data_IF_682322407164
#
_entry.id   IF_682322407164
#
_cell.length_a   1.000
_cell.length_b   1.000
_cell.length_c   1.000
_cell.angle_alpha   90.00
_cell.angle_beta   90.00
_cell.angle_gamma   90.00
#
_symmetry.space_group_name_H-M   'P 1'
#
loop_
_entity.id
_entity.type
_entity.pdbx_description
1 polymer ?
#
# COMPACT_ATOMS: atom_id res chain seq x y z
N UNK A 1 -21.73 10.99 3.52
CA UNK A 1 -20.92 10.51 3.30
C UNK A 1 -19.31 10.51 3.52
N UNK A 2 -18.76 10.11 4.23
CA UNK A 2 -17.08 10.16 4.53
C UNK A 2 -16.30 9.66 2.94
N UNK A 3 -15.54 10.77 2.75
CA UNK A 3 -14.27 10.24 1.31
C UNK A 3 -13.81 9.23 1.67
N UNK A 4 -13.47 8.09 0.66
CA UNK A 4 -12.88 6.97 1.26
C UNK A 4 -11.69 7.39 1.21
N UNK A 5 -10.81 8.15 0.47
CA UNK A 5 -9.83 9.22 0.37
C UNK A 5 -9.49 10.33 0.38
N UNK A 6 -8.81 10.32 1.42
CA UNK A 6 -7.91 12.20 2.15
C UNK A 6 -7.05 12.39 0.56
N UNK A 7 -6.94 13.77 0.53
CA UNK A 7 -6.32 14.88 -0.52
C UNK A 7 -5.82 15.96 -0.17
N UNK A 8 -4.55 16.10 0.30
CA UNK A 8 -4.41 17.48 0.78
C UNK A 8 -3.12 18.03 -0.44
N UNK A 9 -3.78 18.79 -1.27
CA UNK A 9 -2.44 19.39 -2.15
C UNK A 9 -1.69 20.08 -1.38
N UNK A 10 -0.54 19.73 -1.97
CA UNK A 10 1.09 20.51 -1.37
C UNK A 10 1.60 21.37 -2.33
N UNK A 11 2.81 22.50 -1.87
CA UNK A 11 3.34 23.45 -2.52
C UNK A 11 5.13 23.15 -2.76
N UNK A 12 5.16 22.24 -1.99
CA UNK A 12 6.69 21.56 -2.33
C UNK A 12 6.84 20.62 -3.62
N UNK A 13 7.72 20.02 -3.61
CA UNK A 13 8.10 18.98 -4.96
C UNK A 13 7.37 17.20 -3.97
N UNK A 14 7.37 17.47 -2.89
CA UNK A 14 7.38 16.13 -2.02
C UNK A 14 5.83 15.90 -1.70
N UNK A 15 5.78 14.07 -2.14
CA UNK A 15 4.11 13.62 -2.37
C UNK A 15 4.23 12.60 -1.32
N UNK A 16 3.81 12.58 0.20
CA UNK A 16 3.72 11.45 0.47
C UNK A 16 1.82 10.60 0.61
N UNK A 17 2.29 9.28 0.32
CA UNK A 17 0.58 8.48 0.52
C UNK A 17 0.70 7.53 1.43
N UNK A 18 -0.20 7.10 2.37
CA UNK A 18 -0.39 6.25 2.94
C UNK A 18 -1.69 5.38 2.90
N UNK A 19 -1.00 4.17 1.78
CA UNK A 19 -2.26 3.19 1.33
C UNK A 19 -3.11 2.39 1.99
N UNK A 20 -2.70 2.20 3.75
CA UNK A 20 -2.90 0.89 4.37
C UNK A 20 -3.17 1.54 5.99
N UNK A 21 -3.32 2.58 6.54
CA UNK A 21 -3.60 3.04 7.59
C UNK A 21 -5.09 3.16 7.99
N UNK A 22 -5.34 3.17 6.72
CA UNK A 22 -7.28 3.13 6.69
C UNK A 22 -7.99 2.65 7.71
N UNK A 23 -8.99 2.81 8.56
CA UNK A 23 -9.84 2.39 9.76
C UNK A 23 -10.70 2.00 9.78
N UNK A 24 -11.14 2.73 8.43
CA UNK A 24 -13.21 2.73 8.56
C UNK A 24 -13.31 2.10 7.77
N UNK A 25 -13.69 0.80 7.87
CA UNK A 25 -14.15 -0.79 7.79
C UNK A 25 -15.68 -0.60 6.92
N UNK A 26 -16.03 -0.44 5.77
CA UNK A 26 -16.96 -0.81 5.07
C UNK A 26 -18.38 -1.68 5.59
N UNK A 27 -19.61 -1.38 5.98
CA UNK A 27 -20.35 -2.31 6.19
C UNK A 27 -21.03 -2.82 5.25
N UNK A 28 -20.32 -3.08 3.76
CA UNK A 28 -20.47 -4.24 2.69
C UNK A 28 -19.37 -4.99 3.26
N UNK A 29 -18.25 -5.38 4.06
CA UNK A 29 -17.49 -5.84 4.02
C UNK A 29 -17.54 -7.08 4.48
N UNK A 30 -18.32 -7.67 5.16
CA UNK A 30 -18.88 -9.29 4.72
C UNK A 30 -17.82 -9.85 5.11
N UNK A 31 -16.91 -9.80 6.71
CA UNK A 31 -16.04 -10.59 7.41
C UNK A 31 -16.41 -11.48 7.71
N UNK A 32 -16.21 -12.98 8.07
CA UNK A 32 -16.12 -13.51 9.02
C UNK A 32 -15.67 -13.46 9.99
N UNK A 33 -14.38 -12.39 10.28
CA UNK A 33 -13.59 -12.30 11.31
C UNK A 33 -13.67 -11.23 11.95
N UNK A 34 -13.51 -10.95 13.57
CA UNK A 34 -14.22 -9.96 13.99
C UNK A 34 -12.61 -8.31 13.81
N UNK A 35 -13.74 -7.53 14.45
CA UNK A 35 -12.38 -5.82 14.16
C UNK A 35 -11.31 -6.14 14.37
N UNK A 36 -10.96 -7.05 16.00
CA UNK A 36 -9.25 -7.04 16.26
C UNK A 36 -8.66 -7.74 15.36
N UNK A 37 -9.06 -9.15 14.99
CA UNK A 37 -8.44 -9.70 14.30
C UNK A 37 -7.90 -9.04 12.91
N UNK A 38 -9.35 -8.38 12.16
CA UNK A 38 -9.08 -7.61 10.80
C UNK A 38 -7.76 -6.31 11.39
N UNK A 39 -7.99 -5.90 12.18
CA UNK A 39 -6.83 -4.79 12.37
C UNK A 39 -5.68 -4.86 12.58
N UNK A 40 -5.61 -6.44 12.79
CA UNK A 40 -3.66 -6.47 12.76
C UNK A 40 -3.67 -6.08 11.40
N UNK A 41 -4.11 -6.24 10.15
CA UNK A 41 -3.66 -6.04 9.11
C UNK A 41 -3.05 -4.50 8.94
N UNK A 42 -3.58 -3.34 9.42
CA UNK A 42 -3.08 -1.81 9.44
C UNK A 42 -1.96 -2.12 9.44
N UNK A 43 -1.04 -0.82 8.54
CA UNK A 43 -0.19 -0.09 8.74
C UNK A 43 -0.26 0.68 10.13
N UNK A 44 -0.61 0.44 11.34
CA UNK A 44 -0.98 1.21 12.03
C UNK A 44 -0.16 2.38 12.50
N UNK A 45 -0.82 3.65 12.54
CA UNK A 45 -0.09 5.43 12.95
C UNK A 45 0.10 5.68 11.81
N UNK A 46 0.61 5.39 10.90
CA UNK A 46 1.23 5.89 9.54
C UNK A 46 0.42 7.80 9.25
N UNK A 47 -0.75 7.82 9.28
CA UNK A 47 -1.53 8.65 9.35
C UNK A 47 -0.71 9.85 10.41
N UNK A 48 -0.95 9.19 11.45
CA UNK A 48 -0.27 10.36 12.62
C UNK A 48 1.15 10.16 12.72
N UNK A 49 1.85 9.62 12.56
CA UNK A 49 3.08 9.75 12.36
C UNK A 49 3.48 11.26 10.92
N UNK A 50 2.80 11.14 10.44
CA UNK A 50 2.76 12.16 8.70
C UNK A 50 2.00 13.02 8.91
N UNK A 51 1.68 13.08 9.83
CA UNK A 51 0.60 14.22 10.21
C UNK A 51 0.93 15.34 10.32
N UNK A 52 2.27 16.01 10.23
CA UNK A 52 3.40 17.11 10.27
C UNK A 52 3.40 17.38 8.98
N UNK A 53 3.20 16.53 7.79
CA UNK A 53 3.44 16.84 6.72
C UNK A 53 2.67 17.87 5.23
N UNK A 54 1.44 17.69 5.63
CA UNK A 54 0.50 19.04 5.39
C UNK A 54 1.04 20.52 5.71
N UNK A 55 1.22 20.65 6.93
CA UNK A 55 2.27 22.45 7.35
C UNK A 55 3.54 22.33 7.15
N UNK A 56 4.34 21.24 6.83
CA UNK A 56 5.21 21.92 5.73
C UNK A 56 5.12 22.20 4.37
N UNK A 57 3.91 22.42 3.91
CA UNK A 57 3.65 22.04 2.66
C UNK A 57 3.52 20.76 1.73
N UNK A 58 3.77 19.72 2.38
CA UNK A 58 4.21 18.23 1.55
C UNK A 58 2.62 18.06 1.26
N UNK A 59 2.42 17.65 -0.16
CA UNK A 59 0.99 16.42 -0.53
C UNK A 59 0.35 15.26 0.20
N UNK A 60 -0.45 15.56 1.02
CA UNK A 60 -0.54 13.92 1.34
C UNK A 60 -1.95 13.50 0.84
N UNK A 61 -1.42 12.17 0.17
CA UNK A 61 -2.78 10.91 0.02
C UNK A 61 -2.99 10.16 1.18
N UNK A 62 -4.26 9.71 1.31
CA UNK A 62 -4.95 8.99 2.81
C UNK A 62 -5.79 8.18 1.99
N UNK A 63 -5.76 6.73 2.27
CA UNK A 63 -7.16 5.94 2.35
C UNK A 63 -7.91 5.63 4.24
N UNK A 64 -9.09 5.91 3.81
CA UNK A 64 -9.51 5.36 4.98
C UNK A 64 -10.10 3.54 5.00
N UNK A 65 -10.15 3.34 3.78
CA UNK A 65 -10.43 1.69 3.78
C UNK A 65 -9.73 1.04 4.16
N UNK A 66 -9.55 -0.18 5.25
CA UNK A 66 -8.67 -1.29 5.45
C UNK A 66 -8.06 -1.79 4.39
N UNK A 67 -6.63 -2.08 4.07
CA UNK A 67 -5.94 -2.59 3.09
C UNK A 67 -6.19 -4.28 3.05
N UNK A 68 -7.31 -4.79 4.08
CA UNK A 68 -7.69 -6.11 3.77
C UNK A 68 -9.09 -6.17 3.31
N UNK A 69 -9.82 -4.96 3.19
CA UNK A 69 -10.85 -4.99 1.89
C UNK A 69 -10.63 -4.56 0.87
N UNK A 70 -9.75 -3.96 0.44
CA UNK A 70 -9.01 -3.80 -1.16
C UNK A 70 -7.56 -2.97 -0.32
N UNK A 71 -6.75 -3.80 -1.50
CA UNK A 71 -4.97 -3.54 -1.11
C UNK A 71 -4.97 -2.30 -2.02
N UNK A 72 -4.76 -0.94 -1.95
CA UNK A 72 -4.49 -0.33 -2.77
C UNK A 72 -3.13 -0.44 -3.36
N UNK A 73 -2.18 -1.02 -2.92
CA UNK A 73 -0.90 -1.01 -3.14
C UNK A 73 -0.69 -2.59 -4.43
N UNK A 74 -1.67 -2.65 -4.52
CA UNK A 74 -1.90 -4.12 -5.86
C UNK A 74 -2.60 -3.53 -7.12
N UNK A 75 -2.16 -4.06 -7.63
CA UNK A 75 -2.55 -3.67 -9.68
C UNK A 75 -3.59 -4.32 -9.65
N UNK A 76 -5.08 -3.96 -10.32
CA UNK A 76 -6.42 -4.65 -10.45
C UNK A 76 -6.40 -5.95 -10.84
N UNK A 77 -5.62 -5.99 -11.33
CA UNK A 77 -4.76 -7.60 -12.07
C UNK A 77 -4.64 -8.69 -11.29
N UNK A 78 -3.77 -7.87 -9.82
CA UNK A 78 -3.91 -9.17 -8.78
C UNK A 78 -4.91 -9.79 -8.14
N UNK A 79 -5.79 -9.90 -8.72
CA UNK A 79 -7.11 -10.75 -7.83
C UNK A 79 -6.76 -12.38 -7.94
N UNK A 80 -7.29 -12.81 -6.99
CA UNK A 80 -7.41 -14.24 -6.76
C UNK A 80 -9.36 -14.98 -6.94
N UNK A 81 -9.30 -15.02 -8.33
CA UNK A 81 -10.22 -15.35 -8.82
C UNK A 81 -11.24 -16.30 -8.63
N UNK A 82 -10.71 -17.37 -7.99
CA UNK A 82 -11.09 -18.31 -6.88
C UNK A 82 -12.20 -17.75 -5.66
N UNK A 83 -11.75 -16.71 -4.99
CA UNK A 83 -12.85 -15.71 -4.23
C UNK A 83 -14.45 -15.56 -4.64
N UNK A 84 -14.54 -15.74 -6.00
CA UNK A 84 -15.56 -14.92 -6.92
C UNK A 84 -16.64 -16.45 -7.10
N UNK A 85 -18.06 -15.68 -6.90
CA UNK A 85 -19.14 -16.06 -7.22
C UNK A 85 -19.17 -15.64 -8.91
N UNK A 86 -18.71 -16.35 -10.23
CA UNK A 86 -18.52 -15.93 -11.34
C UNK A 86 -17.06 -15.60 -12.06
N UNK A 87 -17.29 -15.43 -13.16
CA UNK A 87 -15.97 -15.41 -13.97
C UNK A 87 -15.81 -14.02 -13.62
N UNK A 88 -14.86 -13.35 -13.75
CA UNK A 88 -13.84 -12.57 -13.87
C UNK A 88 -13.45 -11.94 -14.94
N UNK A 89 -14.61 -10.80 -15.83
CA UNK A 89 -14.41 -9.97 -17.07
C UNK A 89 -13.28 -9.87 -17.69
N UNK A 90 -12.36 -8.74 -16.52
CA UNK A 90 -10.89 -8.46 -16.94
C UNK A 90 -9.42 -9.10 -17.02
N UNK A 91 -8.24 -8.44 -17.25
CA UNK A 91 -7.45 -9.39 -16.97
C UNK A 91 -6.77 -9.87 -15.74
N UNK A 92 -6.11 -10.75 -15.96
CA UNK A 92 -5.82 -10.92 -14.78
C UNK A 92 -3.99 -11.27 -14.81
N UNK A 93 -3.03 -11.00 -13.56
CA UNK A 93 -1.59 -10.80 -14.06
C UNK A 93 -1.32 -12.50 -14.45
N UNK A 94 -0.59 -12.49 -15.46
CA UNK A 94 0.62 -13.65 -15.30
C UNK A 94 1.61 -13.80 -14.97
N UNK A 95 2.11 -12.73 -14.41
CA UNK A 95 3.56 -12.42 -13.87
C UNK A 95 3.64 -13.86 -12.70
N UNK A 96 4.40 -14.87 -12.86
CA UNK A 96 4.32 -15.40 -11.70
C UNK A 96 4.65 -15.26 -10.18
N UNK A 97 5.85 -14.03 -10.22
CA UNK A 97 6.26 -13.44 -8.86
C UNK A 97 4.87 -12.84 -8.31
N UNK A 98 3.94 -11.97 -9.46
CA UNK A 98 2.79 -11.43 -8.62
C UNK A 98 1.88 -12.82 -8.28
N UNK A 99 1.43 -13.77 -9.37
CA UNK A 99 0.90 -15.12 -8.76
C UNK A 99 1.20 -15.83 -7.53
N UNK A 100 2.51 -15.48 -7.37
CA UNK A 100 2.84 -16.27 -5.65
C UNK A 100 2.65 -15.51 -4.60
N UNK A 101 2.44 -14.03 -4.73
CA UNK A 101 1.29 -13.08 -3.57
C UNK A 101 -0.55 -13.68 -3.82
N UNK A 102 -0.69 -13.48 -4.64
CA UNK A 102 -1.67 -13.50 -4.81
C UNK A 102 -2.20 -15.26 -4.30
N UNK A 103 -1.53 -16.05 -4.52
CA UNK A 103 -1.53 -17.42 -3.91
C UNK A 103 -2.00 -17.24 -2.72
N UNK A 104 -1.11 -16.89 -1.94
CA UNK A 104 -0.84 -16.69 -0.41
C UNK A 104 -2.00 -15.57 0.45
N UNK A 105 -2.79 -15.25 -0.81
CA UNK A 105 -4.15 -14.27 -0.07
C UNK A 105 -3.94 -13.18 -0.03
N UNK A 106 -2.74 -12.32 -0.60
CA UNK A 106 -2.08 -10.97 -0.66
C UNK A 106 -2.22 -10.46 -2.28
N UNK A 107 -3.52 -10.64 -3.01
CA UNK A 107 -3.90 -10.07 -3.60
C UNK A 107 -4.55 -8.81 -3.65
N UNK A 108 -5.39 -8.25 -5.07
CA UNK A 108 -5.84 -7.09 -4.70
C UNK A 108 -7.10 -7.08 -3.19
N UNK A 109 -7.92 -7.88 -3.48
CA UNK A 109 -8.63 -8.22 -2.09
C UNK A 109 -7.82 -9.34 -1.35
N UNK A 110 -7.36 -8.95 0.04
CA UNK A 110 -7.10 -10.45 0.93
C UNK A 110 -8.25 -11.55 0.96
N UNK A 111 -7.26 -12.98 0.79
CA UNK A 111 -8.28 -13.97 1.21
C UNK A 111 -8.17 -14.21 2.93
N UNK A 112 -6.52 -14.30 3.09
CA UNK A 112 -5.98 -14.65 4.25
C UNK A 112 -5.41 -13.39 5.35
N UNK A 113 -5.58 -13.37 6.55
CA UNK A 113 -4.99 -12.84 7.23
C UNK A 113 -2.96 -13.14 7.49
N UNK A 114 -2.52 -12.16 8.27
CA UNK A 114 -1.28 -12.38 7.88
C UNK A 114 -1.04 -13.65 8.86
N UNK A 115 -1.96 -14.37 9.41
CA UNK A 115 -2.07 -15.72 10.66
C UNK A 115 -2.70 -16.66 10.21
N UNK A 116 -2.67 -16.46 8.64
CA UNK A 116 -3.66 -17.58 7.60
C UNK A 116 -4.88 -17.89 7.62
N UNK A 117 -5.76 -17.06 8.59
CA UNK A 117 -6.89 -17.03 9.21
C UNK A 117 -8.00 -16.59 7.85
N UNK A 118 -8.86 -17.18 7.39
CA UNK A 118 -9.74 -17.21 6.07
C UNK A 118 -10.68 -15.43 6.54
N UNK A 119 -10.75 -14.80 5.22
CA UNK A 119 -11.64 -13.09 5.64
C UNK A 119 -12.94 -13.67 5.49
N UNK A 120 -13.54 -14.32 4.40
CA UNK A 120 -14.55 -14.68 3.87
C UNK A 120 -15.42 -16.08 4.24
N UNK A 121 -16.22 -16.61 4.75
CA UNK A 121 -16.70 -17.91 4.60
C UNK A 121 -17.91 -17.68 3.64
N UNK A 122 -17.68 -16.76 2.28
CA UNK A 122 -18.54 -17.25 1.46
C UNK A 122 -18.01 -16.49 -0.20
N UNK A 123 -17.72 -16.88 -1.29
CA UNK A 123 -17.51 -16.27 -2.45
C UNK A 123 -17.78 -14.96 -2.38
N UNK A 124 -17.32 -13.33 -2.91
CA UNK A 124 -17.63 -12.33 -3.46
C UNK A 124 -18.09 -12.50 -4.67
N UNK A 125 -19.24 -11.44 -4.99
CA UNK A 125 -19.72 -11.50 -6.27
C UNK A 125 -18.61 -10.70 -7.40
N UNK A 126 -18.89 -10.21 -8.29
CA UNK A 126 -17.77 -9.77 -9.53
C UNK A 126 -18.11 -8.49 -9.22
N UNK A 127 -19.68 -7.88 -9.47
CA UNK A 127 -20.05 -6.61 -8.80
C UNK A 127 -19.62 -6.02 -7.45
N UNK A 128 -19.48 -6.68 -6.11
CA UNK A 128 -18.64 -6.48 -4.89
C UNK A 128 -17.26 -6.06 -5.55
N UNK A 129 -16.21 -6.55 -5.82
CA UNK A 129 -15.38 -6.75 -5.73
C UNK A 129 -15.13 -5.22 -7.27
N UNK A 130 -16.32 -5.27 -8.11
CA UNK A 130 -15.85 -4.14 -9.09
C UNK A 130 -16.28 -2.86 -8.07
N UNK A 131 -17.51 -2.90 -7.58
CA UNK A 131 -17.81 -1.95 -6.66
C UNK A 131 -16.61 -1.00 -5.63
N UNK A 132 -15.79 -2.06 -5.15
CA UNK A 132 -14.81 -1.91 -3.94
C UNK A 132 -13.80 -1.20 -4.92
N UNK A 133 -13.40 -1.47 -6.32
CA UNK A 133 -12.39 -1.20 -6.93
C UNK A 133 -12.77 0.44 -7.48
N UNK A 134 -13.78 0.75 -7.96
CA UNK A 134 -14.53 2.09 -8.12
C UNK A 134 -14.83 2.66 -7.25
N UNK A 135 -14.78 2.25 -6.06
CA UNK A 135 -14.99 3.39 -4.60
C UNK A 135 -13.72 3.68 -4.21
N UNK A 136 -12.98 2.42 -4.03
CA UNK A 136 -11.65 2.76 -3.32
C UNK A 136 -10.34 3.01 -4.07
N UNK A 137 -10.07 2.05 -4.84
CA UNK A 137 -9.08 1.79 -5.85
C UNK A 137 -8.66 3.04 -7.13
N UNK A 138 -9.94 3.25 -7.74
CA UNK A 138 -9.72 4.50 -8.63
C UNK A 138 -9.58 5.70 -8.23
N UNK A 139 -10.66 6.07 -7.21
CA UNK A 139 -9.85 7.37 -6.21
C UNK A 139 -8.70 7.44 -5.34
N UNK A 140 -8.17 6.51 -5.07
CA UNK A 140 -6.73 6.66 -4.40
C UNK A 140 -6.09 6.69 -5.25
N UNK A 141 -5.68 5.82 -6.61
CA UNK A 141 -4.90 6.15 -7.52
C UNK A 141 -4.93 7.48 -8.16
N UNK A 142 -6.39 7.97 -8.48
CA UNK A 142 -6.57 9.26 -8.94
C UNK A 142 -5.76 10.65 -7.76
N UNK A 143 -5.93 10.37 -6.38
CA UNK A 143 -5.33 11.20 -6.05
C UNK A 143 -3.98 11.01 -5.88
N UNK A 144 -3.28 10.71 -5.46
CA UNK A 144 -1.72 9.88 -5.99
C UNK A 144 -0.94 10.10 -7.39
N UNK A 145 -1.77 10.51 -8.31
CA UNK A 145 -1.75 10.83 -9.89
C UNK A 145 -1.45 12.31 -9.88
N UNK A 146 -2.57 12.53 -9.51
CA UNK A 146 -3.21 14.14 -9.28
C UNK A 146 -1.69 14.99 -8.65
N UNK A 147 -1.41 14.32 -7.40
CA UNK A 147 -0.17 15.03 -6.24
C UNK A 147 1.01 14.51 -7.08
N UNK A 148 1.18 13.54 -7.95
CA UNK A 148 2.28 13.64 -8.23
C UNK A 148 2.71 14.13 -9.93
N UNK A 149 1.69 14.89 -10.44
CA UNK A 149 1.30 15.54 -11.51
C UNK A 149 1.19 17.02 -11.46
N UNK A 150 1.38 17.01 -10.43
CA UNK A 150 1.22 18.98 -9.84
C UNK A 150 2.35 19.22 -9.44
N UNK A 151 3.14 18.45 -9.02
CA UNK A 151 4.44 18.91 -8.48
C UNK A 151 5.65 19.27 -9.64
N UNK A 152 5.82 18.37 -10.14
CA UNK A 152 6.60 18.49 -12.22
C UNK A 152 5.91 20.68 -12.50
N UNK A 153 4.85 20.61 -12.33
CA UNK A 153 4.27 21.86 -12.96
C UNK A 153 4.66 23.16 -11.90
N UNK A 154 5.19 23.01 -11.16
CA UNK A 154 6.15 23.81 -10.28
C UNK A 154 7.54 24.12 -9.79
N UNK A 155 8.00 22.95 -9.97
CA UNK A 155 9.43 22.39 -9.75
C UNK A 155 9.90 21.24 -10.49
N UNK A 156 9.52 21.09 -11.78
CA UNK A 156 10.16 20.24 -12.98
C UNK A 156 10.68 18.86 -12.45
N UNK A 157 9.95 18.63 -10.75
CA UNK A 157 10.00 17.37 -10.58
C UNK A 157 9.05 17.15 -9.29
N UNK A 158 9.06 15.55 -9.04
CA UNK A 158 8.40 15.39 -7.90
C UNK A 158 9.18 14.07 -6.95
N UNK A 159 8.68 14.17 -5.84
CA UNK A 159 9.69 12.79 -4.90
C UNK A 159 8.21 12.55 -4.21
N UNK A 160 7.94 10.78 -4.89
CA UNK A 160 7.42 10.45 -4.08
C UNK A 160 8.01 9.49 -2.59
N UNK A 161 7.16 9.37 -1.64
CA UNK A 161 7.37 8.65 -0.44
C UNK A 161 6.23 7.88 -0.14
N UNK A 162 5.91 6.35 -0.41
CA UNK A 162 4.85 5.49 0.04
C UNK A 162 5.19 4.90 0.91
N UNK A 163 3.89 5.64 2.15
CA UNK A 163 4.66 5.38 3.42
C UNK A 163 3.88 3.59 4.36
N UNK A 164 4.68 3.39 4.91
CA UNK A 164 4.35 2.04 5.49
C UNK A 164 4.87 2.46 7.02
N UNK A 165 4.18 1.14 7.49
CA UNK A 165 4.44 0.51 9.03
C UNK A 165 4.91 -0.80 8.63
N UNK A 166 5.55 -1.42 9.36
CA UNK A 166 5.80 -2.58 9.59
C UNK A 166 6.00 -3.55 11.02
N UNK A 167 5.85 -4.42 11.26
CA UNK A 167 6.47 -4.83 12.38
C UNK A 167 7.66 -5.46 12.84
N UNK A 168 8.32 -5.25 13.80
CA UNK A 168 9.53 -5.35 14.39
C UNK A 168 10.26 -6.64 13.98
N UNK A 169 9.58 -7.88 13.78
CA UNK A 169 9.89 -9.14 13.56
C UNK A 169 8.68 -9.33 12.75
N UNK A 170 8.73 -10.22 11.58
CA UNK A 170 7.92 -10.74 10.50
C UNK A 170 7.81 -11.90 10.90
N UNK A 171 6.44 -11.75 10.72
CA UNK A 171 5.10 -12.69 11.25
C UNK A 171 5.67 -14.25 10.72
N UNK A 172 5.06 -15.37 11.43
CA UNK A 172 5.35 -16.82 11.27
C UNK A 172 4.70 -16.84 9.84
N UNK A 173 3.53 -16.59 9.32
CA UNK A 173 3.30 -16.74 8.07
C UNK A 173 3.36 -15.75 7.05
N UNK A 174 4.90 -14.60 7.56
CA UNK A 174 5.48 -13.49 6.20
C UNK A 174 5.57 -14.78 5.03
N UNK A 175 5.20 -13.84 3.91
CA UNK A 175 5.45 -14.52 2.56
C UNK A 175 6.93 -14.55 2.26
N UNK A 176 7.71 -13.97 2.70
CA UNK A 176 9.15 -13.91 2.59
C UNK A 176 10.02 -13.67 4.07
N UNK A 177 10.79 -14.89 4.68
CA UNK A 177 11.27 -14.04 5.55
C UNK A 177 10.57 -14.63 6.68
N UNK A 178 9.84 -15.25 6.82
CA UNK A 178 9.12 -15.62 8.36
C UNK A 178 10.29 -15.59 9.62
N UNK A 179 9.78 -14.80 10.86
CA UNK A 179 10.52 -14.77 12.09
C UNK A 179 11.58 -13.45 11.62
N UNK A 180 12.55 -13.28 10.41
CA UNK A 180 13.13 -12.00 10.18
C UNK A 180 12.75 -10.49 11.22
N UNK A 181 13.72 -10.49 11.86
CA UNK A 181 14.30 -9.24 12.87
C UNK A 181 14.31 -7.94 11.51
N UNK A 182 13.15 -6.97 11.50
CA UNK A 182 13.37 -5.90 11.05
C UNK A 182 13.85 -4.67 11.15
N UNK A 183 15.21 -3.99 10.51
CA UNK A 183 15.59 -2.40 10.26
C UNK A 183 14.53 -1.45 11.09
N UNK A 184 14.96 -0.43 11.99
CA UNK A 184 13.70 0.28 11.69
C UNK A 184 13.39 0.87 11.12
N UNK A 185 13.94 0.76 9.86
CA UNK A 185 13.31 1.48 8.16
C UNK A 185 13.79 0.45 7.45
N UNK A 186 13.02 0.13 6.37
CA UNK A 186 13.54 -0.22 4.85
C UNK A 186 13.01 1.04 3.90
N UNK A 187 14.10 1.26 3.26
CA UNK A 187 13.63 2.15 1.98
C UNK A 187 13.89 0.91 0.65
N UNK A 188 13.18 1.19 -0.15
CA UNK A 188 12.87 0.26 -1.25
C UNK A 188 12.14 1.46 -2.77
N UNK A 189 13.02 1.03 -3.30
CA UNK A 189 13.30 1.57 -4.94
C UNK A 189 13.06 0.83 -6.08
N UNK A 190 12.72 -0.33 -5.76
CA UNK A 190 12.90 -1.24 -6.71
C UNK A 190 13.94 -1.72 -7.45
N UNK A 191 15.00 -2.13 -6.66
CA UNK A 191 16.33 -1.92 -7.05
C UNK A 191 16.75 -1.04 -8.05
N UNK A 192 16.76 0.64 -7.67
CA UNK A 192 17.09 1.41 -8.32
C UNK A 192 15.73 1.95 -9.47
N UNK A 193 14.83 1.04 -9.76
CA UNK A 193 14.19 1.72 -10.96
C UNK A 193 13.08 2.03 -10.87
N UNK A 194 13.09 2.83 -9.36
CA UNK A 194 12.23 4.11 -8.97
C UNK A 194 12.13 4.79 -8.72
N UNK A 195 13.40 5.30 -8.78
CA UNK A 195 14.04 6.34 -7.86
C UNK A 195 15.61 6.41 -8.50
N UNK A 196 16.38 7.92 -8.15
CA UNK A 196 17.75 8.06 -8.31
C UNK A 196 18.12 7.40 -7.26
N UNK A 197 19.68 6.53 -7.42
CA UNK A 197 20.49 6.16 -6.40
C UNK A 197 20.45 7.18 -5.37
N UNK A 198 20.94 8.54 -6.20
CA UNK A 198 21.70 9.24 -5.26
C UNK A 198 20.63 9.79 -4.00
N UNK A 199 19.07 9.91 -4.78
CA UNK A 199 17.78 10.09 -3.73
C UNK A 199 17.54 9.32 -2.75
N UNK A 200 18.03 7.61 -3.08
CA UNK A 200 17.39 6.80 -2.15
C UNK A 200 18.97 6.19 -0.62
N UNK A 201 20.15 6.71 -1.62
CA UNK A 201 21.06 7.11 -0.71
C UNK A 201 21.29 8.18 0.20
N UNK A 202 20.64 8.98 -0.29
CA UNK A 202 20.60 10.64 0.65
C UNK A 202 19.40 9.95 2.23
N UNK A 203 18.39 9.28 1.46
CA UNK A 203 17.42 9.47 2.68
C UNK A 203 18.07 8.00 3.85
N UNK A 204 18.90 7.36 3.13
CA UNK A 204 19.52 6.19 3.58
C UNK A 204 20.24 6.87 4.58
N UNK A 205 21.09 7.42 4.33
CA UNK A 205 22.30 8.22 5.06
C UNK A 205 21.58 9.19 6.00
N UNK A 206 20.76 9.92 5.84
CA UNK A 206 20.08 10.93 6.58
C UNK A 206 19.55 10.37 8.15
N UNK A 207 18.74 8.40 7.73
CA UNK A 207 18.22 7.76 8.71
C UNK A 207 19.40 7.45 10.14
N UNK A 208 20.16 7.17 8.69
CA UNK A 208 21.70 6.40 9.73
C UNK A 208 21.99 7.83 10.86
N UNK A 209 22.57 8.72 9.91
CA UNK A 209 23.06 9.56 11.02
C UNK A 209 22.12 10.18 12.25
N UNK A 210 20.28 9.85 12.22
CA UNK A 210 19.86 9.56 13.07
C UNK A 210 19.74 9.12 14.36
N UNK A 211 20.81 7.72 14.13
CA UNK A 211 20.54 6.91 14.83
C UNK A 211 20.08 5.51 14.54
N UNK A 212 19.15 5.35 13.67
CA UNK A 212 18.59 4.61 13.25
C UNK A 212 18.91 3.22 11.94
N UNK A 213 18.58 2.18 12.63
CA UNK A 213 19.14 0.92 11.32
C UNK A 213 18.33 0.82 10.35
N UNK A 214 19.05 0.75 9.03
CA UNK A 214 18.26 0.77 7.91
C UNK A 214 18.99 0.00 6.75
N UNK A 215 18.09 -0.71 6.38
CA UNK A 215 18.00 -2.04 5.38
C UNK A 215 17.32 -1.29 3.92
N UNK A 216 17.69 -1.48 2.47
CA UNK A 216 17.93 -1.04 1.27
C UNK A 216 17.79 -2.10 0.75
N UNK A 217 16.06 -2.18 -0.02
CA UNK A 217 15.58 -3.34 -0.80
C UNK A 217 15.26 -4.64 -0.31
N UNK A 218 15.67 -4.52 1.33
CA UNK A 218 15.53 -5.78 2.15
C UNK A 218 14.65 -5.78 3.04
N UNK A 219 13.52 -6.58 3.17
CA UNK A 219 13.14 -7.01 2.36
C UNK A 219 11.80 -7.10 1.88
N UNK A 220 12.00 -5.33 1.79
CA UNK A 220 10.55 -4.90 0.92
C UNK A 220 11.18 -3.98 0.20
N UNK A 221 10.74 -4.22 -1.13
CA UNK A 221 11.54 -3.31 -2.55
C UNK A 221 10.56 -2.37 -2.67
N UNK A 222 9.46 -2.50 -2.19
CA UNK A 222 8.36 -1.54 -2.78
C UNK A 222 7.20 -2.48 -4.04
N UNK A 223 5.93 -2.07 -4.18
CA UNK A 223 5.21 -2.92 -4.66
C UNK A 223 4.59 -1.67 -5.88
N UNK A 224 3.06 -2.30 -5.96
CA UNK A 224 2.18 -1.71 -6.89
C UNK A 224 2.33 0.48 -7.26
N UNK A 225 2.26 1.25 -6.00
CA UNK A 225 2.50 2.37 -6.26
C UNK A 225 3.99 3.14 -6.81
N UNK A 226 4.91 2.39 -6.23
CA UNK A 226 6.39 2.99 -6.59
C UNK A 226 6.52 2.44 -7.63
N UNK A 227 5.58 1.44 -8.11
CA UNK A 227 6.28 0.57 -9.87
C UNK A 227 5.51 1.36 -10.42
N UNK A 228 3.99 1.90 -10.56
CA UNK A 228 3.49 2.93 -11.28
C UNK A 228 3.72 4.50 -11.49
N UNK A 229 4.05 4.62 -10.51
CA UNK A 229 4.06 6.14 -10.56
C UNK A 229 6.19 5.99 -10.08
N UNK A 230 6.89 5.34 -9.82
CA UNK A 230 8.16 5.79 -10.03
C UNK A 230 8.82 6.13 -11.33
N UNK A 231 9.67 7.23 -11.46
CA UNK A 231 10.74 7.65 -12.91
C UNK A 231 11.98 7.88 -12.10
N UNK A 232 13.07 7.12 -12.12
CA UNK A 232 14.15 7.77 -11.44
C UNK A 232 14.96 8.69 -12.72
#
# INVERSE_FOLDING_TARGET
MSSEVTYLPGSTPLVLDSPHSGTQYPDDFGSALDLVTLRRAEDTHVEKIYAFAPALGVAWVEAHFPRIYLDSNRDTTELDTSLLDGDWPDPISTDPKVLSKVRLGKGLIWKFTDQGEPIYQRQLTVAEVRARIDRCWRPYHAAVAQAIDAAPARHGYSIHLNCHSMPAVAGRFATEFPGLEHADFVVGDRDGTTASPALSALICEHLRACGYSVEYNHPYKGVELVRRYGNP
#
